data_IF_552413844002
#
_entry.id   IF_552413844002
#
_cell.length_a   1.000
_cell.length_b   1.000
_cell.length_c   1.000
_cell.angle_alpha   90.00
_cell.angle_beta   90.00
_cell.angle_gamma   90.00
#
_symmetry.space_group_name_H-M   'P 1'
#
loop_
_entity.id
_entity.type
_entity.pdbx_description
1 polymer ?
#
# COMPACT_ATOMS: atom_id res chain seq x y z
N UNK A 1 -20.28 -15.86 -5.47
CA UNK A 1 -20.13 -14.43 -6.39
C UNK A 1 -20.41 -13.18 -5.26
N UNK A 2 -20.68 -13.08 -3.63
CA UNK A 2 -21.10 -12.08 -3.13
C UNK A 2 -19.84 -11.40 -2.57
N UNK A 3 -18.60 -11.98 -2.57
CA UNK A 3 -17.40 -11.48 -1.67
C UNK A 3 -16.33 -10.51 -2.79
N UNK A 4 -17.06 -10.19 -4.09
CA UNK A 4 -16.15 -9.45 -4.85
C UNK A 4 -16.56 -8.55 -5.22
N UNK A 5 -17.98 -8.03 -4.98
CA UNK A 5 -18.25 -6.51 -4.21
C UNK A 5 -18.08 -5.72 -3.04
N UNK A 6 -17.02 -6.19 -1.99
CA UNK A 6 -16.50 -5.83 -1.33
C UNK A 6 -15.65 -4.42 -1.25
N UNK A 7 -15.06 -4.74 -2.72
CA UNK A 7 -13.34 -3.68 -2.86
C UNK A 7 -14.31 -2.70 -3.42
N UNK A 8 -15.25 -2.41 -4.07
CA UNK A 8 -15.67 -0.90 -4.93
C UNK A 8 -15.69 0.73 -4.05
N UNK A 9 -14.61 0.27 -3.25
CA UNK A 9 -14.28 2.10 -2.97
C UNK A 9 -13.18 2.48 -3.72
N UNK A 10 -13.66 3.29 -4.51
CA UNK A 10 -12.73 4.13 -5.80
C UNK A 10 -11.89 4.80 -4.66
N UNK A 11 -10.72 4.55 -3.94
CA UNK A 11 -9.13 4.91 -3.96
C UNK A 11 -8.74 5.87 -4.66
N UNK A 12 -9.41 6.96 -5.10
CA UNK A 12 -8.22 8.01 -5.87
C UNK A 12 -6.72 7.58 -5.39
N UNK A 13 -6.20 7.00 -5.51
CA UNK A 13 -4.67 7.09 -4.98
C UNK A 13 -3.78 7.66 -5.86
N UNK A 14 -2.73 8.16 -5.77
CA UNK A 14 -1.49 9.00 -6.38
C UNK A 14 -0.18 8.34 -6.22
N UNK A 15 0.46 8.23 -6.88
CA UNK A 15 2.04 7.78 -6.23
C UNK A 15 2.72 8.77 -5.61
N UNK A 16 3.41 8.41 -4.73
CA UNK A 16 4.01 9.21 -3.94
C UNK A 16 5.82 9.09 -4.58
N UNK A 17 5.59 10.60 -4.64
CA UNK A 17 7.55 10.89 -5.15
C UNK A 17 7.78 11.71 -3.80
N UNK A 18 9.38 10.71 -3.38
CA UNK A 18 10.64 11.14 -2.67
C UNK A 18 10.96 12.80 -2.76
N UNK A 19 10.67 13.53 -1.93
CA UNK A 19 11.47 14.92 -1.70
C UNK A 19 12.62 14.51 -1.85
N UNK A 20 13.54 15.08 -2.41
CA UNK A 20 15.18 15.22 -2.26
C UNK A 20 15.55 15.29 -0.81
N UNK A 21 15.88 14.49 0.00
CA UNK A 21 16.49 14.80 1.13
C UNK A 21 16.81 13.96 2.10
N UNK A 22 16.35 12.64 2.04
CA UNK A 22 16.40 11.45 3.12
C UNK A 22 17.17 10.26 2.99
N UNK A 23 18.24 10.44 2.97
CA UNK A 23 19.63 9.77 3.24
C UNK A 23 19.27 8.86 4.39
N UNK A 24 18.65 7.55 4.48
CA UNK A 24 18.90 6.41 5.44
C UNK A 24 19.87 6.63 6.05
N UNK A 25 19.55 6.92 7.36
CA UNK A 25 20.34 6.94 8.78
C UNK A 25 20.29 5.29 8.71
N UNK A 26 21.75 5.30 8.50
CA UNK A 26 22.87 3.97 9.25
C UNK A 26 22.44 3.95 10.80
N UNK A 27 21.73 2.60 10.92
CA UNK A 27 21.35 2.18 12.16
C UNK A 27 20.20 2.61 13.13
N UNK A 28 19.33 1.89 13.18
CA UNK A 28 18.67 1.84 13.88
C UNK A 28 16.66 1.73 13.49
N UNK A 29 15.95 1.16 14.52
CA UNK A 29 14.47 0.78 14.28
C UNK A 29 13.56 1.04 13.20
N UNK A 30 13.17 0.57 12.19
CA UNK A 30 11.98 0.52 11.55
C UNK A 30 10.91 1.95 11.44
N UNK A 31 10.91 2.93 12.34
CA UNK A 31 10.37 4.19 12.35
C UNK A 31 11.74 5.54 11.78
N UNK A 32 12.78 4.51 12.15
CA UNK A 32 13.72 5.74 11.51
C UNK A 32 14.31 5.13 10.23
N UNK A 33 13.61 4.38 9.97
CA UNK A 33 14.31 3.80 8.05
C UNK A 33 12.96 4.43 7.19
N UNK A 34 11.94 4.92 8.08
CA UNK A 34 10.45 5.57 7.09
C UNK A 34 10.54 6.92 7.12
N UNK A 35 10.94 7.82 7.77
CA UNK A 35 10.76 9.16 7.76
C UNK A 35 12.52 9.91 8.56
N UNK A 36 12.58 10.53 7.65
CA UNK A 36 13.94 11.57 7.76
C UNK A 36 13.84 12.34 8.96
N UNK A 37 15.40 13.14 9.29
CA UNK A 37 15.39 13.92 10.22
C UNK A 37 14.27 15.17 10.40
N UNK A 38 13.87 16.06 9.38
CA UNK A 38 13.15 16.25 8.40
C UNK A 38 11.75 16.36 8.75
N UNK A 39 10.91 14.72 8.64
CA UNK A 39 9.49 14.29 8.99
C UNK A 39 9.30 13.61 7.44
N UNK A 40 9.94 14.22 6.31
CA UNK A 40 9.47 13.34 5.23
C UNK A 40 9.40 11.61 5.04
N UNK A 41 8.92 11.64 4.13
CA UNK A 41 8.99 9.91 4.11
C UNK A 41 10.53 9.50 3.60
N UNK A 42 11.42 8.24 3.89
CA UNK A 42 12.30 8.08 3.03
C UNK A 42 11.53 7.26 1.86
N UNK A 43 13.05 6.99 0.98
CA UNK A 43 12.96 6.41 -0.02
C UNK A 43 12.45 4.93 0.33
N UNK A 44 12.92 3.97 0.96
CA UNK A 44 12.22 3.06 0.99
C UNK A 44 10.78 3.31 1.15
N UNK A 45 10.33 3.30 2.56
CA UNK A 45 9.13 4.01 2.77
C UNK A 45 7.88 4.08 1.61
N UNK A 46 8.43 5.35 1.08
CA UNK A 46 7.66 5.45 -0.59
C UNK A 46 7.41 4.70 -1.43
N UNK A 47 8.79 3.60 -1.43
CA UNK A 47 8.44 2.34 -2.12
C UNK A 47 7.90 1.33 -2.29
N UNK A 48 7.63 1.21 -0.91
CA UNK A 48 7.09 0.09 -0.21
C UNK A 48 5.45 0.80 -0.12
N UNK A 49 5.25 1.70 0.01
CA UNK A 49 4.08 2.31 -0.25
C UNK A 49 3.27 2.64 -1.48
N UNK A 50 4.22 2.52 -2.38
CA UNK A 50 3.88 3.23 -3.99
C UNK A 50 3.73 1.48 -4.34
N UNK A 51 4.35 0.72 -3.93
CA UNK A 51 3.72 -0.85 -4.36
C UNK A 51 2.72 -1.18 -4.04
N UNK A 52 2.27 -0.99 -2.78
CA UNK A 52 0.98 -1.73 -2.37
C UNK A 52 -0.14 -0.98 -2.80
N UNK A 53 0.14 0.74 -2.80
CA UNK A 53 -0.72 1.50 -4.23
C UNK A 53 -1.33 0.54 -5.58
N UNK A 54 0.15 0.02 -6.33
CA UNK A 54 0.05 -0.11 -7.42
C UNK A 54 -0.73 -1.92 -7.65
N UNK A 55 -0.76 -2.72 -6.39
CA UNK A 55 -1.39 -3.56 -6.48
C UNK A 55 -2.71 -3.48 -6.63
N UNK A 56 -3.22 -2.64 -5.14
CA UNK A 56 -4.65 -2.02 -5.13
C UNK A 56 -5.11 -1.52 -6.90
N UNK A 57 -4.73 -0.99 -7.48
CA UNK A 57 -5.01 -0.44 -8.60
C UNK A 57 -5.36 -1.54 -9.33
N UNK A 58 -4.34 -2.23 -9.68
CA UNK A 58 -3.80 -3.51 -10.12
C UNK A 58 -5.56 -4.79 -10.43
N UNK A 59 -5.99 -4.30 -8.65
CA UNK A 59 -7.19 -5.18 -8.47
C UNK A 59 -8.29 -4.71 -8.71
N UNK A 60 -8.40 -3.28 -8.49
CA UNK A 60 -9.10 -2.39 -9.02
C UNK A 60 -9.59 -2.24 -10.29
N UNK A 61 -8.77 -2.54 -11.36
CA UNK A 61 -8.92 -2.65 -12.64
C UNK A 61 -9.45 -3.84 -12.59
N UNK A 62 -9.40 -5.05 -12.60
CA UNK A 62 -9.49 -6.33 -13.05
C UNK A 62 -10.98 -6.58 -12.35
N UNK A 63 -11.09 -5.81 -11.28
CA UNK A 63 -12.85 -5.86 -10.59
C UNK A 63 -13.58 -4.82 -11.75
N UNK A 64 -13.44 -3.54 -11.71
CA UNK A 64 -14.56 -3.00 -13.07
C UNK A 64 -14.57 -3.50 -14.21
N UNK A 65 -13.28 -4.86 -14.34
CA UNK A 65 -13.55 -4.87 -16.03
C UNK A 65 -14.24 -6.46 -15.87
N UNK A 66 -13.64 -7.01 -17.22
CA UNK A 66 -14.71 -7.86 -17.11
C UNK A 66 -14.02 -9.14 -16.05
N UNK A 67 -14.52 -9.61 -15.60
CA UNK A 67 -14.48 -10.95 -14.57
C UNK A 67 -13.47 -12.14 -14.73
N UNK A 68 -12.33 -11.91 -14.66
CA UNK A 68 -11.64 -13.15 -14.57
C UNK A 68 -11.36 -13.86 -13.35
N UNK A 69 -11.49 -14.53 -12.18
CA UNK A 69 -11.47 -14.80 -11.23
C UNK A 69 -10.00 -15.64 -11.08
N UNK A 70 -9.09 -15.90 -11.88
CA UNK A 70 -7.98 -16.28 -12.02
C UNK A 70 -6.73 -15.26 -11.77
N UNK A 71 -7.33 -14.26 -12.88
CA UNK A 71 -5.62 -13.06 -12.24
C UNK A 71 -6.84 -12.01 -11.42
N UNK A 72 -7.84 -12.32 -10.78
CA UNK A 72 -8.48 -11.68 -9.79
C UNK A 72 -7.61 -12.07 -8.53
N UNK A 73 -7.59 -13.64 -8.66
CA UNK A 73 -7.09 -14.46 -6.87
C UNK A 73 -5.21 -14.25 -7.34
N UNK A 74 -4.81 -14.00 -8.42
CA UNK A 74 -3.07 -13.52 -8.77
C UNK A 74 -3.03 -12.45 -8.04
N UNK A 75 -3.99 -11.36 -8.11
CA UNK A 75 -3.87 -10.00 -7.79
C UNK A 75 -4.11 -10.07 -6.25
N UNK A 76 -5.22 -10.34 -5.72
CA UNK A 76 -5.23 -10.46 -4.23
C UNK A 76 -4.01 -10.97 -3.83
N UNK A 77 -3.49 -12.39 -4.32
CA UNK A 77 -2.32 -12.43 -3.71
C UNK A 77 -1.55 -11.80 -3.45
N UNK A 78 -1.16 -11.14 -4.61
CA UNK A 78 0.50 -9.92 -5.00
C UNK A 78 -0.68 -8.39 -3.67
N UNK A 79 -1.42 -7.83 -3.84
CA UNK A 79 -1.66 -7.28 -2.88
C UNK A 79 -1.76 -7.85 -1.34
N UNK A 80 -1.94 -8.58 -1.15
CA UNK A 80 -1.50 -9.13 0.33
C UNK A 80 -0.59 -9.68 0.63
N UNK A 81 0.70 -9.80 -0.38
CA UNK A 81 2.36 -9.51 -0.59
C UNK A 81 2.38 -8.41 -0.02
N UNK A 82 2.28 -7.37 -0.90
CA UNK A 82 2.72 -5.97 -0.33
C UNK A 82 2.28 -5.47 0.70
N UNK A 83 1.09 -5.88 1.38
CA UNK A 83 0.36 -5.50 2.54
C UNK A 83 1.53 -6.09 3.63
N UNK A 84 1.89 -7.22 3.37
CA UNK A 84 3.42 -7.91 4.51
C UNK A 84 4.04 -7.41 4.57
N UNK A 85 4.75 -6.51 2.92
CA UNK A 85 6.16 -6.07 3.37
C UNK A 85 5.67 -4.51 3.77
N UNK A 86 4.88 -4.21 4.11
CA UNK A 86 4.66 -2.66 4.60
C UNK A 86 5.01 -2.75 5.93
N UNK A 87 3.46 -2.73 6.22
CA UNK A 87 2.78 -3.20 7.78
C UNK A 87 3.46 -3.70 8.91
N UNK A 88 4.54 -4.95 8.63
CA UNK A 88 5.75 -4.97 9.75
C UNK A 88 6.57 -4.43 10.15
N UNK A 89 6.94 -3.26 9.32
CA UNK A 89 8.00 -2.29 9.57
C UNK A 89 7.43 -1.07 9.56
N UNK A 90 6.16 -0.64 9.07
CA UNK A 90 5.89 0.86 9.41
C UNK A 90 4.34 0.88 8.95
N UNK A 91 3.83 0.30 10.41
CA UNK A 91 2.37 0.54 10.42
C UNK A 91 2.09 1.44 11.79
N UNK A 92 1.16 2.42 10.72
CA UNK A 92 0.87 3.82 11.97
C UNK A 92 2.00 4.66 11.59
N UNK A 93 2.60 4.59 10.66
CA UNK A 93 3.98 5.46 10.47
C UNK A 93 3.25 7.05 9.04
N UNK A 94 3.32 7.92 9.70
CA UNK A 94 3.07 8.99 9.51
C UNK A 94 4.06 9.51 8.92
N UNK A 95 4.22 10.41 7.75
CA UNK A 95 5.54 11.04 6.84
C UNK A 95 5.13 12.44 5.74
N UNK A 96 5.88 13.28 5.71
CA UNK A 96 5.80 14.31 4.47
C UNK A 96 6.28 13.97 3.62
N UNK A 97 5.24 13.68 2.16
CA UNK A 97 5.73 13.44 0.99
C UNK A 97 5.18 14.27 -0.10
N UNK A 98 5.61 14.13 -1.54
CA UNK A 98 5.23 15.37 -2.53
C UNK A 98 4.32 14.65 -3.35
N UNK A 99 3.10 14.64 -3.24
CA UNK A 99 1.99 14.28 -3.84
C UNK A 99 2.03 15.52 -5.57
N UNK A 100 1.61 15.46 -6.93
CA UNK A 100 1.55 16.31 -8.01
C UNK A 100 2.40 18.04 -7.40
N UNK A 101 2.84 17.85 -6.50
CA UNK A 101 3.81 19.24 -6.42
C UNK A 101 3.49 19.49 -5.41
N UNK A 102 2.33 18.95 -4.07
CA UNK A 102 2.01 19.63 -2.95
C UNK A 102 3.06 18.82 -2.03
N UNK A 103 3.27 18.90 -0.70
CA UNK A 103 3.85 18.24 0.35
C UNK A 103 2.62 18.19 1.41
N UNK A 104 2.46 16.52 1.40
CA UNK A 104 1.35 16.25 2.33
C UNK A 104 1.19 15.52 3.15
N UNK A 105 1.07 15.19 4.33
CA UNK A 105 0.76 13.86 5.62
C UNK A 105 0.45 12.53 4.89
N UNK A 106 1.28 11.97 4.58
CA UNK A 106 0.58 10.30 4.23
C UNK A 106 1.31 9.72 5.34
N UNK A 107 0.02 8.01 5.51
CA UNK A 107 0.57 7.50 6.26
C UNK A 107 -0.22 6.23 6.19
N UNK A 108 0.89 4.65 6.39
CA UNK A 108 0.50 3.63 6.10
C UNK A 108 -0.97 2.89 6.49
N UNK A 109 -1.72 3.84 7.22
CA UNK A 109 -2.61 3.33 7.74
C UNK A 109 -3.64 3.59 6.37
N UNK A 110 -3.44 4.37 5.52
CA UNK A 110 -3.99 4.48 4.29
C UNK A 110 -4.76 3.43 3.80
N UNK A 111 -3.67 2.05 3.83
CA UNK A 111 -4.24 0.71 3.33
C UNK A 111 -5.06 -0.36 4.10
N UNK A 112 -4.77 -0.38 5.41
CA UNK A 112 -5.21 -1.05 6.51
C UNK A 112 -6.56 -1.74 6.37
N UNK A 113 -7.38 -1.09 5.74
CA UNK A 113 -8.60 -1.64 5.53
C UNK A 113 -8.92 -2.64 4.51
N UNK A 114 -7.96 -2.45 3.45
CA UNK A 114 -7.33 -2.71 1.85
C UNK A 114 -7.21 -3.93 2.34
N UNK A 115 -6.25 -4.11 2.72
CA UNK A 115 -5.31 -5.01 3.43
C UNK A 115 -5.51 -5.78 3.75
N UNK A 116 -6.55 -5.82 5.43
CA UNK A 116 -7.60 -6.88 6.22
C UNK A 116 -8.64 -7.27 5.23
N UNK A 117 -9.26 -6.62 4.38
CA UNK A 117 -10.12 -6.96 3.43
C UNK A 117 -9.49 -8.10 2.22
N UNK A 118 -8.20 -7.68 1.92
CA UNK A 118 -7.79 -8.92 0.84
C UNK A 118 -7.44 -10.37 1.75
N UNK A 119 -6.61 -9.64 2.97
CA UNK A 119 -6.92 -11.08 3.92
C UNK A 119 -7.91 -11.95 3.85
N UNK A 120 -9.04 -11.23 4.42
CA UNK A 120 -9.90 -12.20 4.95
C UNK A 120 -10.74 -12.60 3.56
N UNK A 121 -10.79 -11.98 1.55
CA UNK A 121 -10.81 -12.37 0.97
C UNK A 121 -10.42 -13.98 0.54
N UNK A 122 -9.10 -13.83 0.83
CA UNK A 122 -8.01 -15.19 0.22
C UNK A 122 -8.37 -16.20 1.88
N UNK A 123 -8.75 -15.53 2.78
CA UNK A 123 -9.11 -17.18 3.84
C UNK A 123 -10.30 -17.86 3.63
N UNK A 124 -11.45 -16.71 3.11
CA UNK A 124 -12.82 -17.32 2.72
C UNK A 124 -12.35 -18.12 1.37
N UNK A 125 -11.45 -17.81 0.58
CA UNK A 125 -11.39 -18.93 -0.56
C UNK A 125 -10.14 -20.08 -0.04
N UNK A 126 -9.85 -19.81 0.85
CA UNK A 126 -8.76 -21.14 1.16
C UNK A 126 -7.24 -21.22 0.19
N UNK A 127 -7.21 -19.95 0.38
CA UNK A 127 -5.76 -19.58 -0.79
C UNK A 127 -4.58 -18.47 0.62
N UNK A 128 -5.29 -18.92 1.95
CA UNK A 128 -4.22 -18.60 3.18
C UNK A 128 -4.87 -19.48 4.55
#
# INVERSE_FOLDING_TARGET
MKTIQLLSTVLVMSMLTACAGGGGSDEGNAKTNSVDANGYCTQEFITNYNNVLLEFNHLQILLGGIPNEDRILAQMKAAHGACKRLFPQHEGVTCKAEVKYEVTDITSDTFKEGCKKTEEGLKQLGQL
#
